data_IF_717385938024
#
_entry.id   IF_717385938024
#
_cell.length_a   1.000
_cell.length_b   1.000
_cell.length_c   1.000
_cell.angle_alpha   90.00
_cell.angle_beta   90.00
_cell.angle_gamma   90.00
#
_symmetry.space_group_name_H-M   'P 1'
#
loop_
_entity.id
_entity.type
_entity.pdbx_description
1 polymer ?
#
# COMPACT_ATOMS: atom_id res chain seq x y z
N UNK A 1 -36.76 -20.74 9.52
CA UNK A 1 -36.08 -20.06 10.48
C UNK A 1 -34.54 -20.34 9.89
N UNK A 2 -33.62 -19.30 9.31
CA UNK A 2 -32.79 -19.43 8.59
C UNK A 2 -31.51 -19.03 10.26
N UNK A 3 -30.39 -19.91 10.28
CA UNK A 3 -30.02 -19.78 11.58
C UNK A 3 -28.83 -18.58 11.55
N UNK A 4 -29.22 -17.98 12.21
CA UNK A 4 -27.41 -16.62 12.59
C UNK A 4 -26.13 -17.74 12.27
N UNK A 5 -26.09 -18.72 11.97
CA UNK A 5 -24.83 -19.21 12.12
C UNK A 5 -24.56 -19.03 10.48
N UNK A 6 -25.61 -19.10 9.65
CA UNK A 6 -25.16 -19.36 7.88
C UNK A 6 -25.08 -17.62 7.42
N UNK A 7 -25.72 -16.94 8.14
CA UNK A 7 -25.29 -15.22 7.73
C UNK A 7 -23.58 -14.96 8.30
N UNK A 8 -24.19 -15.17 9.54
CA UNK A 8 -21.93 -14.83 10.13
C UNK A 8 -21.02 -15.47 9.14
N UNK A 9 -21.41 -16.77 9.17
CA UNK A 9 -20.09 -17.61 7.67
C UNK A 9 -19.87 -16.98 5.96
N UNK A 10 -21.31 -16.72 5.78
CA UNK A 10 -21.17 -16.00 4.68
C UNK A 10 -20.62 -14.03 5.04
N UNK A 11 -20.45 -13.87 5.57
CA UNK A 11 -20.19 -12.28 5.84
C UNK A 11 -18.74 -12.71 6.12
N UNK A 12 -17.89 -13.68 7.02
CA UNK A 12 -16.64 -13.94 7.26
C UNK A 12 -15.95 -14.40 5.53
N UNK A 13 -16.83 -15.38 4.77
CA UNK A 13 -16.51 -15.92 3.23
C UNK A 13 -16.38 -14.63 2.52
N UNK A 14 -17.29 -13.66 2.41
CA UNK A 14 -16.86 -12.17 1.69
C UNK A 14 -15.45 -11.37 2.26
N UNK A 15 -15.90 -11.49 3.30
CA UNK A 15 -14.66 -10.56 3.89
C UNK A 15 -13.33 -11.09 3.56
N UNK A 16 -13.14 -12.73 3.43
CA UNK A 16 -11.79 -13.18 2.96
C UNK A 16 -11.55 -12.73 1.76
N UNK A 17 -12.50 -12.93 0.71
CA UNK A 17 -11.91 -12.91 -0.37
C UNK A 17 -12.00 -11.75 -0.93
N UNK A 18 -12.60 -11.02 -0.59
CA UNK A 18 -12.53 -9.51 -0.55
C UNK A 18 -11.37 -8.80 -0.19
N UNK A 19 -10.37 -10.08 0.91
CA UNK A 19 -9.12 -9.18 1.16
C UNK A 19 -8.40 -9.85 0.63
N UNK A 20 -8.04 -11.20 0.01
CA UNK A 20 -7.41 -11.68 -1.09
C UNK A 20 -7.66 -10.89 -2.38
N UNK A 21 -8.66 -10.20 -2.90
CA UNK A 21 -8.46 -9.42 -4.28
C UNK A 21 -7.72 -8.19 -4.03
N UNK A 22 -8.02 -7.20 -2.70
CA UNK A 22 -7.95 -6.43 -2.31
C UNK A 22 -6.36 -6.14 -2.33
N UNK A 23 -5.37 -7.46 -2.13
CA UNK A 23 -4.51 -7.42 -2.17
C UNK A 23 -3.92 -7.95 -3.11
N UNK A 24 -4.15 -8.70 -3.85
CA UNK A 24 -3.76 -9.27 -5.44
C UNK A 24 -4.31 -7.76 -6.41
N UNK A 25 -4.73 -7.19 -6.39
CA UNK A 25 -5.26 -5.77 -6.93
C UNK A 25 -4.35 -4.79 -6.42
N UNK A 26 -4.53 -4.65 -5.39
CA UNK A 26 -3.26 -3.41 -4.60
C UNK A 26 -1.69 -3.67 -5.03
N UNK A 27 -1.46 -5.39 -5.03
CA UNK A 27 0.22 -5.66 -5.26
C UNK A 27 0.01 -5.09 -6.38
N UNK A 28 -0.33 -5.61 -7.51
CA UNK A 28 -0.06 -5.10 -9.17
C UNK A 28 -0.05 -3.71 -9.62
N UNK A 29 -1.12 -3.19 -8.78
CA UNK A 29 -1.21 -2.07 -9.06
C UNK A 29 -0.34 -1.20 -8.75
N UNK A 30 0.48 -0.79 -7.24
CA UNK A 30 1.69 -0.95 -7.04
C UNK A 30 2.89 -0.64 -8.43
N UNK A 31 2.78 -2.37 -8.42
CA UNK A 31 4.15 -2.68 -9.73
C UNK A 31 3.38 -1.53 -11.17
N UNK A 32 1.96 -1.36 -11.43
CA UNK A 32 2.05 -0.83 -12.79
C UNK A 32 2.10 0.41 -12.46
N UNK A 33 1.85 1.11 -11.30
CA UNK A 33 2.01 2.75 -11.13
C UNK A 33 3.77 2.89 -11.51
N UNK A 34 4.46 1.95 -11.20
CA UNK A 34 6.31 2.05 -10.95
C UNK A 34 5.98 2.08 -12.67
N UNK A 35 5.55 0.81 -12.81
CA UNK A 35 6.51 0.85 -14.52
C UNK A 35 5.85 1.53 -15.49
N UNK A 36 4.83 2.91 -15.07
CA UNK A 36 4.13 3.40 -16.08
C UNK A 36 5.38 4.72 -15.96
N UNK A 37 6.35 4.86 -15.32
CA UNK A 37 7.30 5.61 -15.03
C UNK A 37 6.82 6.90 -14.64
N UNK A 38 5.76 7.20 -14.36
CA UNK A 38 4.86 8.22 -13.48
C UNK A 38 5.42 8.10 -11.79
N UNK A 39 5.70 7.61 -10.87
CA UNK A 39 5.85 7.12 -9.91
C UNK A 39 5.52 6.26 -9.17
N UNK A 40 6.02 5.52 -8.22
CA UNK A 40 5.42 5.02 -7.32
C UNK A 40 4.55 5.49 -6.31
N UNK A 41 3.36 4.34 -5.69
CA UNK A 41 2.42 5.36 -4.34
C UNK A 41 3.39 5.71 -3.05
N UNK A 42 2.83 7.26 -2.71
CA UNK A 42 3.42 7.39 -1.65
C UNK A 42 4.66 6.63 -0.76
N UNK A 43 3.82 5.43 0.13
CA UNK A 43 3.93 4.51 0.85
C UNK A 43 4.95 4.09 -0.06
N UNK A 44 4.84 2.99 -1.06
CA UNK A 44 5.43 2.44 -1.38
C UNK A 44 6.75 2.73 -1.79
N UNK A 45 6.77 3.95 -2.14
CA UNK A 45 8.28 4.59 -2.02
C UNK A 45 9.03 5.00 -1.17
N UNK A 46 9.25 4.47 0.06
CA UNK A 46 10.08 4.18 0.79
C UNK A 46 10.98 2.71 0.58
N UNK A 47 10.20 2.00 0.25
CA UNK A 47 10.86 0.63 0.39
C UNK A 47 11.25 0.36 -0.99
N UNK A 48 11.24 1.25 -1.83
CA UNK A 48 11.42 1.44 -3.43
C UNK A 48 12.95 2.18 -3.28
N UNK A 49 12.62 3.09 -2.03
CA UNK A 49 14.08 3.93 -2.08
C UNK A 49 15.32 3.01 -1.52
N UNK A 50 15.03 1.85 -0.75
CA UNK A 50 15.70 1.31 -0.03
C UNK A 50 16.09 0.32 -1.14
N UNK A 51 15.40 0.13 -1.63
CA UNK A 51 15.94 -1.28 -3.13
C UNK A 51 16.93 -0.85 -3.80
N UNK A 52 16.57 0.75 -4.30
CA UNK A 52 17.77 1.20 -5.35
C UNK A 52 18.78 1.76 -4.41
N UNK A 53 18.82 1.76 -3.56
CA UNK A 53 19.96 2.52 -2.62
C UNK A 53 20.85 1.69 -2.35
N UNK A 54 20.05 0.25 -2.00
CA UNK A 54 20.80 -1.18 -1.34
C UNK A 54 20.44 -2.29 -2.42
N UNK A 55 20.60 -2.90 -3.34
CA UNK A 55 20.08 -3.15 -4.51
C UNK A 55 20.57 -4.66 -3.63
N UNK A 56 20.56 -5.39 -2.41
CA UNK A 56 20.96 -6.42 -1.76
C UNK A 56 19.76 -7.02 -1.84
N UNK A 57 18.53 -6.99 -1.54
CA UNK A 57 17.28 -7.69 -1.53
C UNK A 57 16.61 -7.00 -2.63
N UNK A 58 15.11 -7.79 -2.75
CA UNK A 58 14.32 -7.09 -3.65
C UNK A 58 12.96 -6.32 -3.22
N UNK A 59 12.45 -5.68 -3.66
CA UNK A 59 11.48 -4.97 -3.56
C UNK A 59 10.39 -5.10 -2.28
N UNK A 60 9.89 -6.56 -2.39
CA UNK A 60 8.90 -7.24 -1.79
C UNK A 60 9.61 -7.00 -0.61
N UNK A 61 10.85 -7.55 -0.16
CA UNK A 61 11.56 -8.09 0.89
C UNK A 61 11.98 -6.73 1.74
N UNK A 62 12.32 -5.79 1.29
CA UNK A 62 12.65 -3.96 1.94
C UNK A 62 11.18 -3.36 2.09
N UNK A 63 9.73 -4.06 1.81
CA UNK A 63 8.50 -3.68 1.30
C UNK A 63 7.82 -4.18 3.12
N UNK A 64 8.67 -5.80 3.29
CA UNK A 64 7.99 -6.52 4.61
C UNK A 64 8.71 -6.04 5.67
N UNK A 65 10.28 -5.96 5.45
CA UNK A 65 10.73 -5.00 6.47
C UNK A 65 10.03 -3.54 6.80
N UNK A 66 9.48 -2.71 5.85
CA UNK A 66 9.13 -1.80 6.51
C UNK A 66 7.74 -1.97 6.90
N UNK A 67 7.00 -2.72 6.80
CA UNK A 67 5.62 -3.14 7.06
C UNK A 67 5.88 -3.58 8.74
N UNK A 68 7.11 -4.65 8.99
CA UNK A 68 7.55 -5.13 10.24
C UNK A 68 7.46 -3.30 10.91
N UNK A 69 8.37 -2.48 10.50
CA UNK A 69 8.94 -1.54 11.13
C UNK A 69 7.40 -0.88 12.10
N UNK A 70 6.05 -0.28 10.75
CA UNK A 70 4.80 -0.09 10.95
C UNK A 70 4.15 -0.95 12.28
N UNK A 71 4.27 -1.98 11.67
CA UNK A 71 3.23 -2.88 12.88
C UNK A 71 4.02 -2.65 14.52
N UNK A 72 5.39 -2.87 14.84
CA UNK A 72 6.27 -2.24 15.19
C UNK A 72 5.77 -0.90 15.81
N UNK A 73 5.63 0.26 15.55
CA UNK A 73 5.20 1.48 15.78
C UNK A 73 4.12 1.61 16.47
N UNK A 74 3.05 1.02 15.90
CA UNK A 74 1.95 0.47 16.15
C UNK A 74 1.91 -0.46 17.23
N UNK A 75 2.45 -0.81 17.91
CA UNK A 75 2.44 -2.11 19.13
C UNK A 75 3.06 -1.12 20.10
N UNK A 76 3.93 0.18 19.96
CA UNK A 76 4.55 0.57 20.86
C UNK A 76 4.12 1.56 21.09
N UNK A 77 2.58 3.18 20.22
CA UNK A 77 1.92 3.50 20.45
C UNK A 77 0.94 3.30 21.42
N UNK A 78 0.22 1.71 20.86
CA UNK A 78 -0.84 1.51 21.63
C UNK A 78 -0.32 0.99 22.80
N UNK A 79 1.28 1.04 23.58
CA UNK A 79 1.71 0.21 24.62
C UNK A 79 1.01 -0.93 25.11
N UNK A 80 0.09 -1.68 24.01
CA UNK A 80 -0.22 -3.07 24.04
C UNK A 80 -0.09 -4.17 22.89
N UNK A 81 -0.33 -5.12 23.60
CA UNK A 81 -0.30 -6.42 22.27
C UNK A 81 -1.48 -6.09 21.66
N UNK A 82 -1.21 -6.21 20.33
CA UNK A 82 -2.79 -6.48 19.84
C UNK A 82 -2.62 -7.51 18.48
N UNK A 83 -3.28 -9.23 19.10
CA UNK A 83 -2.72 -9.93 18.01
C UNK A 83 -3.46 -10.16 16.57
N UNK A 84 -4.34 -9.22 16.48
CA UNK A 84 -4.76 -8.67 14.58
C UNK A 84 -3.44 -8.24 13.99
N UNK A 85 -2.82 -7.67 14.80
CA UNK A 85 -1.70 -6.97 14.10
C UNK A 85 -0.65 -7.86 13.44
N UNK A 86 -0.25 -8.92 13.76
CA UNK A 86 0.57 -9.95 13.87
C UNK A 86 -0.86 -10.84 12.30
N UNK A 87 -1.56 -10.99 12.25
CA UNK A 87 -2.42 -11.53 11.54
C UNK A 87 -2.37 -10.33 9.76
N UNK A 88 -2.45 -9.23 10.26
CA UNK A 88 -1.63 -7.77 9.25
C UNK A 88 -0.44 -8.32 8.70
N UNK A 89 0.55 -8.64 9.76
CA UNK A 89 1.98 -9.39 9.08
C UNK A 89 1.80 -10.48 7.94
N UNK A 90 1.26 -11.06 8.12
CA UNK A 90 0.99 -12.29 7.37
C UNK A 90 0.54 -12.08 6.16
N UNK A 91 -0.69 -10.97 5.98
CA UNK A 91 -1.44 -10.41 4.70
C UNK A 91 -0.26 -9.51 4.35
N UNK A 92 0.91 -8.89 4.61
CA UNK A 92 2.03 -7.70 4.04
C UNK A 92 2.99 -8.92 3.48
N UNK A 93 3.09 -9.79 4.30
CA UNK A 93 4.35 -11.02 3.60
C UNK A 93 3.36 -11.40 2.25
N UNK A 94 2.18 -11.78 2.16
CA UNK A 94 1.99 -12.24 0.82
C UNK A 94 1.55 -11.00 -0.35
N UNK A 95 1.48 -9.77 0.40
CA UNK A 95 1.49 -8.53 -0.29
C UNK A 95 2.83 -8.47 -0.66
N UNK A 96 4.03 -8.71 -0.55
CA UNK A 96 5.29 -8.62 -0.48
C UNK A 96 5.81 -9.12 -1.50
N UNK A 97 5.41 -10.59 -1.20
CA UNK A 97 5.58 -11.79 -2.18
C UNK A 97 5.10 -11.71 -3.72
N UNK A 98 3.67 -10.70 -3.53
CA UNK A 98 2.95 -10.60 -4.95
C UNK A 98 3.67 -9.60 -5.55
N UNK A 99 4.33 -8.76 -4.95
CA UNK A 99 5.12 -7.28 -5.20
C UNK A 99 5.97 -8.13 -6.21
N UNK A 100 6.88 -8.35 -6.06
CA UNK A 100 8.20 -9.31 -6.64
C UNK A 100 7.80 -9.68 -7.43
N UNK A 101 6.77 -11.26 -7.82
CA UNK A 101 6.04 -11.43 -8.44
C UNK A 101 5.51 -10.61 -9.75
N UNK A 102 4.96 -9.51 -9.59
CA UNK A 102 4.05 -8.66 -10.23
C UNK A 102 5.20 -8.15 -10.79
N UNK A 103 6.62 -7.77 -10.56
CA UNK A 103 7.65 -7.26 -10.98
C UNK A 103 8.44 -7.68 -12.22
N UNK A 104 8.37 -9.28 -11.76
CA UNK A 104 8.95 -9.71 -12.22
C UNK A 104 8.81 -10.46 -13.84
N UNK A 105 7.67 -10.25 -13.79
CA UNK A 105 6.87 -9.88 -15.32
C UNK A 105 6.20 -9.07 -16.06
N UNK A 106 6.00 -7.74 -15.43
CA UNK A 106 5.85 -6.59 -15.63
C UNK A 106 6.51 -6.14 -17.25
N UNK A 107 7.47 -6.43 -17.20
CA UNK A 107 8.53 -6.23 -18.29
C UNK A 107 7.99 -6.78 -19.71
N UNK A 108 6.61 -7.07 -19.81
CA UNK A 108 5.97 -7.89 -21.14
C UNK A 108 5.51 -6.87 -21.70
N UNK A 109 4.95 -6.21 -20.67
CA UNK A 109 3.95 -4.97 -21.54
C UNK A 109 4.85 -3.95 -22.46
N UNK A 110 4.30 -3.72 -23.13
CA UNK A 110 4.62 -2.74 -24.07
C UNK A 110 4.92 -1.31 -23.12
N UNK A 111 5.99 -0.47 -23.73
CA UNK A 111 6.03 0.81 -22.63
C UNK A 111 5.94 1.81 -23.87
N UNK A 112 4.99 2.02 -24.32
CA UNK A 112 4.97 3.26 -25.44
C UNK A 112 4.24 4.04 -24.31
N UNK A 113 4.29 5.96 -24.79
CA UNK A 113 3.48 6.75 -24.24
C UNK A 113 2.28 6.91 -23.82
N UNK A 114 1.35 6.46 -24.41
CA UNK A 114 0.23 6.26 -24.42
C UNK A 114 -0.30 5.41 -23.30
N UNK A 115 0.50 4.03 -23.73
CA UNK A 115 0.19 2.99 -22.40
C UNK A 115 0.65 3.30 -21.08
N UNK A 116 1.42 4.06 -20.84
CA UNK A 116 2.26 4.75 -20.17
C UNK A 116 1.55 5.67 -19.26
N UNK A 117 0.77 5.97 -20.00
CA UNK A 117 -0.64 7.67 -19.23
C UNK A 117 -2.12 6.55 -19.09
N UNK A 118 -2.08 5.70 -19.66
CA UNK A 118 -3.04 4.04 -19.30
C UNK A 118 -2.78 3.45 -18.04
N UNK A 119 -1.70 2.70 -17.55
CA UNK A 119 -1.43 2.38 -16.83
C UNK A 119 -1.43 3.43 -15.59
N UNK A 120 -0.60 4.18 -15.16
CA UNK A 120 -0.91 4.97 -14.12
C UNK A 120 -2.55 4.97 -13.93
N UNK A 121 -3.33 5.52 -15.01
CA UNK A 121 -4.59 5.72 -14.52
C UNK A 121 -5.17 4.46 -14.21
N UNK A 122 -4.98 3.33 -14.60
CA UNK A 122 -5.20 1.97 -14.30
C UNK A 122 -4.89 2.01 -12.68
N UNK A 123 -3.62 1.95 -12.57
CA UNK A 123 -3.13 1.68 -11.76
C UNK A 123 -3.34 2.57 -10.35
N UNK A 124 -3.92 3.88 -10.41
CA UNK A 124 -4.70 4.76 -9.72
C UNK A 124 -5.93 4.55 -9.13
N UNK A 125 -6.91 4.01 -10.25
CA UNK A 125 -8.28 3.63 -9.84
C UNK A 125 -8.37 2.31 -9.01
N UNK A 126 -7.44 1.49 -9.60
CA UNK A 126 -7.73 -0.26 -8.54
C UNK A 126 -6.69 -0.12 -7.12
N UNK A 127 -6.13 0.79 -7.07
CA UNK A 127 -5.37 1.26 -5.75
C UNK A 127 -6.75 1.74 -4.89
N UNK A 128 -7.23 2.67 -5.42
CA UNK A 128 -8.33 3.50 -4.65
C UNK A 128 -9.47 2.57 -4.22
N UNK A 129 -9.49 1.46 -5.19
CA UNK A 129 -10.79 0.47 -5.18
C UNK A 129 -9.98 -0.56 -4.34
N UNK A 130 -8.93 -1.12 -4.28
CA UNK A 130 -7.95 -1.86 -3.63
C UNK A 130 -8.08 -1.84 -2.16
N UNK A 131 -8.10 -0.32 -1.75
CA UNK A 131 -8.12 -0.09 -0.01
C UNK A 131 -9.56 0.49 0.40
N UNK A 132 -10.41 0.89 -0.82
CA UNK A 132 -11.47 0.81 -0.52
C UNK A 132 -12.59 -0.25 -0.31
N UNK A 133 -12.17 -1.34 -0.82
CA UNK A 133 -12.19 -2.98 -0.56
C UNK A 133 -11.67 -3.73 0.41
N UNK A 134 -10.42 -3.40 1.01
CA UNK A 134 -9.77 -3.54 1.89
C UNK A 134 -10.09 -3.35 3.36
N UNK A 135 -11.04 -1.63 3.09
CA UNK A 135 -11.38 -1.04 4.60
C UNK A 135 -12.66 -1.39 4.78
N UNK A 136 -13.40 -1.90 4.06
CA UNK A 136 -14.91 -2.86 3.69
C UNK A 136 -14.70 -4.39 4.21
N UNK A 137 -13.75 -5.21 4.57
CA UNK A 137 -13.94 -6.42 4.47
C UNK A 137 -13.65 -6.78 5.78
N UNK A 138 -13.27 -5.89 6.82
CA UNK A 138 -13.45 -6.60 8.37
C UNK A 138 -12.28 -7.08 9.12
N UNK A 139 -11.39 -7.56 8.27
CA UNK A 139 -10.37 -8.43 8.28
C UNK A 139 -8.86 -7.65 8.65
N UNK A 140 -8.24 -8.29 9.19
CA UNK A 140 -6.64 -7.66 9.25
C UNK A 140 -6.25 -6.62 7.99
N UNK A 141 -6.14 -5.88 7.57
CA UNK A 141 -5.75 -5.69 6.79
C UNK A 141 -4.09 -5.28 6.41
N UNK A 142 -3.28 -4.61 4.66
CA UNK A 142 -2.42 -4.81 4.89
C UNK A 142 -1.50 -3.66 6.00
N UNK A 143 -0.43 -3.89 6.13
CA UNK A 143 0.36 -2.93 7.08
C UNK A 143 0.02 -1.35 7.02
N UNK A 144 0.70 -1.08 5.75
CA UNK A 144 0.61 0.15 5.11
C UNK A 144 -0.23 0.95 4.99
N UNK A 145 -1.65 0.36 4.82
CA UNK A 145 -3.22 0.55 4.91
C UNK A 145 -3.28 0.79 6.17
N UNK A 146 -3.15 0.01 7.54
CA UNK A 146 -3.33 -0.28 8.63
C UNK A 146 -2.82 1.16 9.29
N UNK A 147 -1.91 1.51 9.26
CA UNK A 147 -0.97 2.30 9.96
C UNK A 147 -1.45 3.26 10.15
N UNK A 148 -1.63 4.42 9.02
CA UNK A 148 -2.46 5.36 8.82
C UNK A 148 -4.02 5.61 9.55
N UNK A 149 -4.61 4.43 9.60
CA UNK A 149 -5.77 4.07 10.16
C UNK A 149 -5.98 4.21 11.72
N UNK A 150 -5.10 3.05 12.36
CA UNK A 150 -4.81 3.01 13.54
C UNK A 150 -4.35 3.98 14.35
N UNK A 151 -3.16 4.71 13.27
CA UNK A 151 -3.03 6.34 14.06
C UNK A 151 -3.73 7.26 13.71
N UNK A 152 -4.80 7.22 12.82
CA UNK A 152 -6.01 8.09 13.23
C UNK A 152 -7.25 8.13 14.52
N UNK A 153 -7.41 6.50 15.01
CA UNK A 153 -8.04 6.51 16.00
C UNK A 153 -7.41 7.07 17.04
N UNK A 154 -6.10 6.49 16.99
CA UNK A 154 -4.72 7.04 18.28
C UNK A 154 -5.01 8.32 18.77
N UNK A 155 -4.47 9.04 18.00
CA UNK A 155 -4.35 10.49 18.29
C UNK A 155 -5.75 11.14 17.86
N UNK A 156 -6.74 10.30 17.08
CA UNK A 156 -7.85 11.39 17.18
C UNK A 156 -8.21 12.31 16.07
N UNK A 157 -7.17 12.02 15.06
CA UNK A 157 -7.43 12.94 14.18
C UNK A 157 -8.00 12.31 12.85
N UNK A 158 -8.69 12.88 11.42
CA UNK A 158 -9.90 12.08 10.88
C UNK A 158 -8.35 11.58 9.88
N UNK A 159 -8.13 10.87 9.11
CA UNK A 159 -7.83 9.23 8.55
C UNK A 159 -7.20 10.19 7.61
N UNK A 160 -7.83 11.02 6.53
CA UNK A 160 -7.52 11.91 5.71
C UNK A 160 -6.59 12.81 5.97
N UNK A 161 -6.29 13.38 6.80
CA UNK A 161 -5.03 14.67 7.26
C UNK A 161 -3.95 13.38 7.66
N UNK A 162 -4.29 12.18 8.39
CA UNK A 162 -3.16 11.53 8.89
C UNK A 162 -2.41 10.79 7.60
N UNK A 163 -3.38 10.32 6.48
CA UNK A 163 -3.00 9.84 5.62
C UNK A 163 -2.23 10.61 4.78
N UNK A 164 -2.24 11.71 4.29
CA UNK A 164 -1.60 12.99 3.36
C UNK A 164 -0.88 13.04 4.22
N UNK A 165 -0.39 13.19 5.59
CA UNK A 165 1.01 13.44 6.09
C UNK A 165 2.03 12.41 6.22
N UNK A 166 1.27 11.63 6.37
CA UNK A 166 2.21 10.33 6.36
C UNK A 166 2.55 9.97 4.87
N UNK A 167 2.35 9.87 4.20
CA UNK A 167 2.15 10.32 2.41
C UNK A 167 3.44 10.96 2.19
N UNK A 168 3.48 12.49 2.72
CA UNK A 168 4.07 13.06 2.94
C UNK A 168 5.67 13.18 3.38
N UNK A 169 5.50 12.36 4.50
CA UNK A 169 6.68 11.78 5.55
C UNK A 169 7.05 10.85 4.36
N UNK A 170 6.58 10.00 3.79
CA UNK A 170 7.15 9.21 2.76
C UNK A 170 8.11 9.62 1.75
N UNK A 171 7.74 10.54 0.74
CA UNK A 171 7.86 11.45 0.38
C UNK A 171 9.15 11.99 0.50
N UNK A 172 8.85 12.71 1.64
CA UNK A 172 10.16 13.64 1.90
C UNK A 172 11.41 12.55 2.65
N UNK A 173 11.11 11.49 3.09
CA UNK A 173 11.90 10.03 3.30
C UNK A 173 12.65 9.93 1.75
N UNK A 174 12.31 9.73 0.83
CA UNK A 174 12.33 9.00 -0.41
C UNK A 174 13.28 9.53 -1.22
N UNK A 175 12.79 11.21 -1.22
CA UNK A 175 13.49 12.15 -2.09
C UNK A 175 14.45 12.63 -1.20
N UNK A 176 15.16 12.17 0.40
CA UNK A 176 15.69 12.74 1.31
C UNK A 176 17.24 11.64 0.76
N UNK A 177 16.58 10.64 0.51
CA UNK A 177 17.08 9.31 0.74
C UNK A 177 17.64 9.03 -0.82
N UNK A 178 17.11 9.46 -1.88
CA UNK A 178 17.52 8.82 -3.42
C UNK A 178 18.11 10.41 -3.58
N UNK A 179 18.28 11.72 -3.32
CA UNK A 179 18.71 12.87 -3.72
C UNK A 179 19.84 12.70 -2.77
N UNK A 180 19.91 12.27 -1.53
CA UNK A 180 21.81 12.39 -1.25
C UNK A 180 22.58 11.29 -1.52
N UNK A 181 21.94 10.15 -1.91
CA UNK A 181 23.28 8.74 -1.80
C UNK A 181 23.02 8.69 -3.57
N UNK A 182 21.63 8.73 -4.62
CA UNK A 182 22.21 8.23 -5.50
C UNK A 182 22.64 9.75 -6.58
N UNK A 183 22.13 10.81 -5.78
CA UNK A 183 22.48 12.42 -6.66
C UNK A 183 21.19 12.55 -7.34
N UNK A 184 20.50 11.69 -7.85
CA UNK A 184 19.08 12.44 -8.60
C UNK A 184 18.01 11.50 -7.86
N UNK A 185 16.47 11.99 -7.77
CA UNK A 185 15.33 11.60 -7.18
C UNK A 185 14.94 10.25 -8.08
N UNK A 186 14.68 9.50 -7.46
CA UNK A 186 14.01 7.70 -8.35
C UNK A 186 12.93 7.61 -7.32
N UNK A 187 11.54 6.87 -8.08
CA UNK A 187 10.89 6.77 -7.71
C UNK A 187 9.53 7.60 -7.27
N UNK A 188 10.00 8.89 -7.90
CA UNK A 188 8.73 9.79 -7.03
C UNK A 188 9.09 10.61 -8.67
N UNK A 189 7.51 10.76 -8.90
CA UNK A 189 6.91 11.58 -10.21
C UNK A 189 5.94 12.54 -9.79
N UNK A 190 5.60 12.69 -10.72
CA UNK A 190 4.17 14.00 -10.67
C UNK A 190 2.79 13.16 -10.46
N UNK A 191 2.78 11.81 -11.07
CA UNK A 191 1.60 10.42 -10.54
C UNK A 191 2.21 10.06 -9.10
N UNK A 192 3.13 10.07 -8.37
CA UNK A 192 3.35 10.37 -7.05
C UNK A 192 2.79 11.26 -6.03
N UNK A 193 2.98 12.47 -6.73
CA UNK A 193 2.57 13.68 -6.11
C UNK A 193 1.09 13.86 -5.98
N UNK A 194 0.73 13.67 -7.45
CA UNK A 194 -0.78 13.65 -7.69
C UNK A 194 -1.42 12.43 -6.43
N UNK A 195 -1.14 11.22 -6.48
CA UNK A 195 -1.50 9.98 -5.59
C UNK A 195 -1.67 10.82 -4.37
N UNK A 196 -0.54 11.05 -3.71
CA UNK A 196 -0.55 11.62 -2.14
C UNK A 196 -1.10 12.19 -1.89
N UNK A 197 -2.00 13.77 -2.53
CA UNK A 197 -3.00 14.50 -2.13
C UNK A 197 -4.01 14.02 -2.51
N UNK A 198 -4.58 13.34 -3.65
CA UNK A 198 -6.32 13.11 -3.87
C UNK A 198 -6.27 11.62 -3.57
N UNK A 199 -5.78 10.55 -3.29
CA UNK A 199 -5.79 9.41 -3.26
C UNK A 199 -6.77 9.23 -1.89
N UNK A 200 -6.62 10.06 -0.69
CA UNK A 200 -7.51 10.18 0.79
C UNK A 200 -8.38 10.34 0.30
N UNK A 201 -9.05 11.47 -0.91
CA UNK A 201 -10.62 11.99 -1.42
C UNK A 201 -10.73 10.67 -1.85
N UNK A 202 -10.46 10.00 -2.82
CA UNK A 202 -10.73 8.86 -3.69
C UNK A 202 -11.19 8.16 -2.98
N UNK A 203 -10.40 7.40 -1.97
CA UNK A 203 -10.96 6.08 -1.20
C UNK A 203 -12.29 6.80 -0.43
N UNK A 204 -12.63 7.98 -0.02
CA UNK A 204 -13.73 8.33 0.79
C UNK A 204 -14.88 8.31 -0.39
N UNK A 205 -14.79 8.77 -1.74
CA UNK A 205 -15.76 8.43 -2.34
C UNK A 205 -16.26 7.21 -3.14
N UNK A 206 -14.77 6.28 -3.28
CA UNK A 206 -14.90 4.76 -3.42
C UNK A 206 -15.38 3.68 -2.21
N UNK A 207 -15.31 4.67 -1.10
CA UNK A 207 -15.63 3.54 0.14
C UNK A 207 -16.76 4.39 0.63
#
# INVERSE_FOLDING_TARGET
>A
MKTNGEEDSRHIFRGELALVIAVMINSLAVILMLYSGSGISAISSVPYAFEKVFPVITLGTWTYIFQALLILSLMILRKKFVPIYLCSFFVGFAFSELLDVNEAWINVLPKTIPLRVLYFVISYLLICVGIALSNRCGLPIIPTDLFPRELSEIIKVKYSKIKVSFDVICLGTTACMTGLILGHIKGLGIGTILAAFTMGKGIAITG
#
